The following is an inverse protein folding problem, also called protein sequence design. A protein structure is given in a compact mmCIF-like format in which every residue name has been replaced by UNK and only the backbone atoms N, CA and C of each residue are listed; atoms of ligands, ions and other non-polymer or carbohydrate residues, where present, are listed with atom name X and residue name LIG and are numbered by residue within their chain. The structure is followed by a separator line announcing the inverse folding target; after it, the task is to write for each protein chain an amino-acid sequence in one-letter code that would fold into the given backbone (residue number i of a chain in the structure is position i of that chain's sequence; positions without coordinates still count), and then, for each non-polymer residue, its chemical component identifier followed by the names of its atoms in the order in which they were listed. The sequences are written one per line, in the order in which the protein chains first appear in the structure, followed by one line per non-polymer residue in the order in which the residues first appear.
data_IF_337192271396
#
_entry.id   IF_337192271396
#
_cell.length_a   1.000
_cell.length_b   1.000
_cell.length_c   1.000
_cell.angle_alpha   90.00
_cell.angle_beta   90.00
_cell.angle_gamma   90.00
#
_symmetry.space_group_name_H-M   'P 1'
#
loop_
_entity.id
_entity.type
_entity.pdbx_description
1 polymer ?
#
# COMPACT_ATOMS: atom_id res chain seq x y z
N UNK A 1 12.82 18.80 -34.75
CA UNK A 1 13.50 19.28 -33.51
C UNK A 1 13.58 18.97 -32.08
N UNK A 2 14.06 18.02 -31.44
CA UNK A 2 13.63 17.41 -30.10
C UNK A 2 13.79 18.32 -29.62
N UNK A 3 12.56 18.52 -28.61
CA UNK A 3 12.60 19.32 -27.50
C UNK A 3 13.41 18.17 -26.38
N UNK A 4 13.91 19.12 -25.77
CA UNK A 4 14.63 18.41 -25.06
C UNK A 4 14.36 18.54 -23.48
N UNK A 5 13.55 17.30 -23.17
CA UNK A 5 12.79 17.68 -21.99
C UNK A 5 14.07 17.46 -20.79
N UNK A 6 13.48 18.43 -19.64
CA UNK A 6 14.09 17.79 -18.64
C UNK A 6 13.65 16.85 -17.50
N UNK A 7 14.40 16.04 -17.09
CA UNK A 7 13.73 14.84 -15.83
C UNK A 7 12.73 15.22 -15.29
N UNK A 8 12.82 16.71 -14.81
CA UNK A 8 11.24 16.94 -14.26
C UNK A 8 10.20 17.20 -14.87
N UNK A 9 9.86 17.69 -16.16
CA UNK A 9 8.89 17.41 -17.15
C UNK A 9 8.68 16.08 -17.49
N UNK A 10 9.44 15.17 -17.61
CA UNK A 10 8.95 13.51 -17.79
C UNK A 10 8.16 13.03 -16.54
N UNK A 11 8.57 13.88 -15.33
CA UNK A 11 7.58 13.17 -14.06
C UNK A 11 6.50 13.98 -13.40
N UNK A 12 6.25 14.90 -14.69
CA UNK A 12 4.87 15.90 -14.15
C UNK A 12 4.38 15.36 -14.44
N UNK A 13 3.74 14.73 -15.44
CA UNK A 13 2.39 14.06 -15.50
C UNK A 13 2.40 13.18 -14.54
N UNK A 14 2.63 12.09 -13.94
CA UNK A 14 2.70 11.23 -12.58
C UNK A 14 2.72 12.13 -11.70
N UNK A 15 3.15 13.16 -11.28
CA UNK A 15 3.10 14.03 -9.87
C UNK A 15 1.61 14.78 -10.47
N UNK A 16 1.40 15.04 -11.36
CA UNK A 16 -0.14 15.73 -11.31
C UNK A 16 -1.11 14.36 -11.14
N UNK A 17 -0.94 13.39 -12.02
CA UNK A 17 -2.12 12.17 -11.31
C UNK A 17 -1.87 12.03 -10.09
N UNK A 18 -0.94 12.13 -9.24
CA UNK A 18 -0.63 11.81 -8.04
C UNK A 18 -1.46 12.66 -6.99
N UNK A 19 -1.05 14.26 -7.67
CA UNK A 19 -2.12 15.31 -7.02
C UNK A 19 -3.58 14.96 -6.79
N UNK A 20 -3.79 14.52 -8.40
CA UNK A 20 -5.42 14.69 -8.65
C UNK A 20 -5.85 13.66 -7.60
N UNK A 21 -5.30 12.40 -7.50
CA UNK A 21 -5.35 10.95 -7.24
C UNK A 21 -5.69 11.29 -5.60
N UNK A 22 -5.10 11.93 -5.03
CA UNK A 22 -4.84 12.45 -3.60
C UNK A 22 -5.98 13.63 -3.50
N UNK A 23 -6.38 14.61 -4.35
CA UNK A 23 -7.43 15.95 -4.09
C UNK A 23 -8.78 15.14 -4.52
N UNK A 24 -9.17 13.59 -5.11
CA UNK A 24 -10.34 13.36 -4.94
C UNK A 24 -10.28 12.39 -3.85
N UNK A 25 -9.90 12.25 -3.03
CA UNK A 25 -10.46 11.31 -1.44
C UNK A 25 -10.51 12.54 -0.23
N UNK A 26 -9.37 13.17 -0.73
CA UNK A 26 -8.85 14.68 0.01
C UNK A 26 -10.50 15.62 -0.06
N UNK A 27 -11.10 15.86 -1.21
CA UNK A 27 -12.15 16.40 -1.64
C UNK A 27 -13.24 15.87 -1.22
N UNK A 28 -13.55 14.66 -1.39
CA UNK A 28 -14.62 13.72 -0.64
C UNK A 28 -14.67 14.34 0.94
N UNK A 29 -13.35 14.02 1.76
CA UNK A 29 -13.83 14.06 3.17
C UNK A 29 -14.28 15.41 3.80
N UNK A 30 -13.49 16.60 2.98
CA UNK A 30 -13.70 18.10 3.44
C UNK A 30 -14.94 18.64 2.95
N UNK A 31 -15.55 17.83 1.82
CA UNK A 31 -16.76 18.28 1.40
C UNK A 31 -17.90 17.31 2.69
N UNK A 32 -17.46 16.09 3.05
CA UNK A 32 -18.22 15.15 3.58
C UNK A 32 -17.91 16.26 5.17
N UNK A 33 -17.12 16.48 6.09
CA UNK A 33 -16.87 17.35 6.65
C UNK A 33 -17.84 18.34 6.69
N UNK A 34 -18.42 18.95 5.67
CA UNK A 34 -19.11 20.20 5.82
C UNK A 34 -20.63 20.04 5.88
N UNK A 35 -20.64 19.05 4.85
CA UNK A 35 -22.20 18.39 4.14
C UNK A 35 -22.72 17.59 5.53
N UNK A 36 -21.76 16.93 6.24
CA UNK A 36 -22.39 15.34 6.98
C UNK A 36 -22.72 15.96 8.12
N UNK A 37 -23.97 15.57 8.81
CA UNK A 37 -24.52 15.66 9.87
C UNK A 37 -23.83 15.54 11.00
N UNK A 38 -22.87 16.05 12.18
CA UNK A 38 -22.04 15.84 12.97
C UNK A 38 -22.85 16.53 14.26
N UNK A 39 -22.66 15.97 15.65
CA UNK A 39 -22.77 15.80 16.78
C UNK A 39 -22.92 17.53 16.97
N UNK A 40 -23.99 18.22 17.59
CA UNK A 40 -24.59 19.32 18.22
C UNK A 40 -23.82 18.85 19.54
N UNK A 41 -22.55 20.44 19.42
CA UNK A 41 -21.91 20.66 20.64
C UNK A 41 -23.09 21.06 21.99
N UNK A 42 -23.95 21.39 21.88
CA UNK A 42 -25.15 21.86 22.86
C UNK A 42 -26.02 21.03 23.34
N UNK A 43 -26.21 19.94 21.91
CA UNK A 43 -27.38 18.86 22.70
C UNK A 43 -26.42 17.11 21.79
N UNK A 44 -26.06 16.77 22.94
CA UNK A 44 -25.65 15.47 22.25
C UNK A 44 -26.27 14.80 21.87
N UNK A 45 -28.09 14.60 21.82
CA UNK A 45 -28.69 13.72 21.10
C UNK A 45 -29.44 14.03 19.56
N UNK A 46 -28.74 15.51 19.07
CA UNK A 46 -29.18 15.98 17.87
C UNK A 46 -27.71 15.85 17.09
N UNK A 47 -28.13 15.57 15.58
CA UNK A 47 -27.22 15.56 14.48
C UNK A 47 -27.76 16.77 13.61
N UNK A 48 -26.69 17.71 13.47
CA UNK A 48 -26.64 18.44 12.52
C UNK A 48 -25.50 19.19 11.73
N UNK A 49 -25.86 19.26 10.67
CA UNK A 49 -25.14 19.79 9.40
C UNK A 49 -24.79 20.98 8.97
N UNK A 50 -23.21 21.33 9.19
CA UNK A 50 -23.07 22.84 9.06
C UNK A 50 -23.59 23.88 7.87
N UNK A 51 -23.67 23.29 6.68
CA UNK A 51 -23.84 24.06 5.18
C UNK A 51 -25.50 23.68 5.19
N UNK A 52 -25.67 22.68 5.36
CA UNK A 52 -27.31 22.50 5.38
C UNK A 52 -28.27 22.58 6.41
N UNK A 53 -29.01 23.92 6.69
CA UNK A 53 -29.31 23.77 8.20
C UNK A 53 -30.89 23.35 8.32
N UNK A 54 -31.17 22.57 7.43
CA UNK A 54 -32.73 21.59 7.45
C UNK A 54 -32.49 20.15 7.81
N UNK A 55 -30.95 19.88 7.17
CA UNK A 55 -30.66 18.29 7.86
C UNK A 55 -30.13 18.46 9.79
N UNK A 56 -31.39 18.50 9.98
CA UNK A 56 -31.20 17.81 11.82
C UNK A 56 -31.73 16.75 11.84
N UNK A 57 -31.32 15.80 12.62
CA UNK A 57 -31.51 14.23 13.16
C UNK A 57 -31.99 14.45 14.40
N UNK A 58 -32.66 13.61 14.92
CA UNK A 58 -32.68 13.51 16.19
C UNK A 58 -32.61 12.14 16.87
N UNK A 59 -31.10 11.35 17.51
CA UNK A 59 -31.06 10.38 17.61
C UNK A 59 -30.96 10.42 19.02
N UNK A 60 -31.99 10.37 19.76
CA UNK A 60 -32.34 10.13 21.22
C UNK A 60 -32.93 8.74 21.37
N UNK A 61 -33.12 8.23 20.45
CA UNK A 61 -33.97 6.69 20.61
C UNK A 61 -32.36 5.86 20.05
N UNK A 62 -31.33 6.62 19.37
CA UNK A 62 -30.02 5.94 19.27
C UNK A 62 -28.67 5.76 20.27
N UNK A 63 -29.13 5.34 21.23
CA UNK A 63 -27.95 5.88 22.82
C UNK A 63 -27.00 5.02 22.09
N UNK A 64 -26.95 3.88 21.65
CA UNK A 64 -25.39 3.09 21.42
C UNK A 64 -24.74 3.23 20.35
N UNK A 65 -25.38 4.69 19.30
CA UNK A 65 -24.54 5.08 18.33
C UNK A 65 -23.05 5.33 18.24
N UNK A 66 -22.50 5.54 19.73
CA UNK A 66 -20.96 5.86 19.35
C UNK A 66 -20.59 4.78 20.66
N UNK A 67 -21.40 3.24 20.61
CA UNK A 67 -20.56 2.16 20.98
C UNK A 67 -20.22 1.02 19.89
N UNK A 68 -19.09 -0.09 20.43
CA UNK A 68 -18.76 -0.76 19.26
C UNK A 68 -20.10 -1.49 19.01
N UNK A 69 -20.00 -1.76 17.88
CA UNK A 69 -20.79 -2.79 17.24
C UNK A 69 -20.19 -4.46 18.13
N UNK A 70 -21.88 -4.90 18.60
CA UNK A 70 -21.50 -6.63 19.26
C UNK A 70 -23.31 -7.30 18.96
N UNK A 71 -23.23 -7.00 17.83
CA UNK A 71 -24.85 -7.75 17.62
C UNK A 71 -26.23 -7.22 18.35
N UNK A 72 -26.21 -6.20 18.92
CA UNK A 72 -27.19 -5.91 20.11
C UNK A 72 -26.63 -6.20 21.38
N UNK A 73 -25.76 -7.00 21.96
CA UNK A 73 -25.23 -7.27 23.11
C UNK A 73 -24.21 -6.00 23.71
N UNK A 74 -23.80 -5.90 24.93
CA UNK A 74 -22.88 -4.92 25.34
C UNK A 74 -21.71 -5.76 25.15
N UNK A 75 -20.72 -5.16 24.46
CA UNK A 75 -19.03 -5.41 24.85
C UNK A 75 -18.34 -5.68 26.31
N UNK A 76 -18.10 -6.82 26.16
CA UNK A 76 -17.44 -7.26 27.46
C UNK A 76 -15.96 -7.45 27.90
N UNK A 77 -15.21 -7.30 28.68
CA UNK A 77 -13.92 -7.70 28.54
C UNK A 77 -13.43 -6.71 27.39
N UNK A 78 -11.98 -6.95 27.33
CA UNK A 78 -10.67 -5.97 26.73
C UNK A 78 -10.70 -7.17 25.52
N UNK A 79 -10.68 -6.78 24.63
CA UNK A 79 -10.70 -7.01 22.88
C UNK A 79 -8.92 -7.54 22.70
N UNK A 80 -8.69 -8.47 23.60
CA UNK A 80 -7.61 -9.19 23.39
C UNK A 80 -7.75 -10.01 21.91
N UNK A 81 -6.56 -10.14 21.21
CA UNK A 81 -6.49 -10.84 20.02
C UNK A 81 -5.65 -11.48 20.15
N UNK A 82 -4.99 -13.07 20.04
CA UNK A 82 -3.97 -14.05 19.94
C UNK A 82 -3.49 -13.72 18.56
N UNK A 83 -2.71 -12.90 18.50
CA UNK A 83 -1.81 -12.45 17.42
C UNK A 83 -0.90 -13.90 16.89
N UNK A 84 -1.36 -14.39 15.98
CA UNK A 84 -0.52 -15.88 15.61
C UNK A 84 0.85 -15.39 15.13
N UNK A 85 1.84 -15.82 15.64
CA UNK A 85 3.44 -15.27 15.07
C UNK A 85 3.57 -15.65 13.57
N UNK A 86 2.82 -16.29 12.97
CA UNK A 86 2.72 -16.58 11.11
C UNK A 86 2.54 -15.39 10.36
N UNK A 87 1.83 -13.92 10.76
CA UNK A 87 2.07 -13.18 10.24
C UNK A 87 3.21 -12.44 10.25
N UNK A 88 4.19 -12.16 11.24
CA UNK A 88 5.45 -11.84 11.18
C UNK A 88 6.16 -12.80 10.43
N UNK A 89 6.47 -13.95 10.41
CA UNK A 89 6.96 -14.82 8.90
C UNK A 89 6.43 -14.69 7.66
N UNK A 90 5.54 -14.13 7.42
CA UNK A 90 5.06 -13.90 5.97
C UNK A 90 5.32 -12.35 5.63
N UNK A 91 5.76 -11.56 6.81
CA UNK A 91 6.17 -10.13 6.79
C UNK A 91 7.34 -10.37 5.83
N UNK A 92 8.46 -11.19 6.89
CA UNK A 92 9.95 -10.82 6.91
C UNK A 92 9.58 -11.69 5.10
N UNK A 93 9.37 -12.72 5.25
CA UNK A 93 9.78 -13.56 4.02
C UNK A 93 9.21 -12.79 2.65
N UNK A 94 8.55 -12.26 2.50
CA UNK A 94 8.14 -11.27 1.69
C UNK A 94 8.98 -10.24 1.73
N UNK A 95 9.42 -9.26 3.13
CA UNK A 95 10.69 -8.64 2.12
C UNK A 95 11.86 -8.77 2.13
N UNK A 96 12.43 -10.24 2.27
CA UNK A 96 13.23 -10.62 1.94
C UNK A 96 12.98 -10.84 0.11
N UNK A 97 12.01 -11.73 -0.10
CA UNK A 97 11.94 -12.02 -1.59
C UNK A 97 11.97 -10.28 -2.28
N UNK A 98 10.94 -9.27 -1.97
CA UNK A 98 11.20 -8.56 -2.32
C UNK A 98 12.76 -7.06 -2.45
N UNK A 99 13.29 -7.59 -1.48
CA UNK A 99 14.84 -7.20 -1.57
C UNK A 99 15.51 -8.08 -3.11
N UNK A 100 15.24 -9.05 -2.88
CA UNK A 100 15.94 -9.97 -3.79
C UNK A 100 15.37 -9.74 -5.58
N UNK A 101 14.19 -9.61 -5.47
CA UNK A 101 13.44 -9.14 -6.99
C UNK A 101 13.86 -7.71 -7.04
N UNK A 102 13.90 -6.32 -6.48
CA UNK A 102 14.36 -5.21 -6.80
C UNK A 102 16.10 -5.62 -7.11
N UNK A 103 17.16 -6.56 -6.90
CA UNK A 103 18.06 -6.66 -7.47
C UNK A 103 17.98 -7.25 -9.19
N UNK A 104 17.52 -8.30 -9.12
CA UNK A 104 16.94 -8.96 -10.19
C UNK A 104 16.64 -7.97 -11.28
N UNK A 105 15.73 -7.47 -11.04
CA UNK A 105 14.79 -6.15 -11.90
C UNK A 105 16.21 -5.35 -12.38
N UNK A 106 17.05 -4.49 -11.80
CA UNK A 106 17.88 -3.99 -11.74
C UNK A 106 19.21 -4.61 -12.91
N UNK A 107 19.35 -6.02 -12.43
CA UNK A 107 20.16 -6.68 -13.54
C UNK A 107 19.29 -6.84 -14.83
N UNK A 108 18.27 -7.24 -14.92
CA UNK A 108 17.01 -7.10 -16.50
C UNK A 108 17.31 -5.71 -17.07
N UNK A 109 17.39 -4.72 -16.35
CA UNK A 109 17.55 -2.97 -17.14
C UNK A 109 19.35 -3.14 -17.51
N UNK A 110 19.65 -3.46 -16.91
CA UNK A 110 21.45 -3.28 -17.20
C UNK A 110 21.62 -4.33 -18.69
N UNK A 111 21.05 -5.86 -18.75
CA UNK A 111 21.19 -6.53 -19.60
C UNK A 111 20.39 -6.01 -21.27
N UNK A 112 18.94 -5.45 -20.42
CA UNK A 112 18.37 -4.87 -21.72
C UNK A 112 19.14 -3.27 -22.07
N UNK A 113 19.43 -2.80 -21.54
CA UNK A 113 20.74 -1.32 -22.16
C UNK A 113 21.73 -2.21 -22.88
N UNK A 114 22.46 -3.41 -22.84
CA UNK A 114 23.53 -3.92 -22.92
C UNK A 114 23.37 -4.73 -24.24
N UNK A 115 22.23 -5.01 -24.18
CA UNK A 115 21.42 -5.63 -25.14
C UNK A 115 21.25 -4.74 -26.77
N UNK A 116 20.58 -3.41 -26.64
CA UNK A 116 19.98 -2.45 -27.60
C UNK A 116 21.37 -2.09 -28.67
N UNK A 117 20.61 -2.24 -30.14
CA UNK A 117 21.41 -1.80 -30.99
C UNK A 117 22.08 -0.85 -31.12
N UNK A 118 23.65 -0.52 -31.16
CA UNK A 118 24.54 1.15 -30.55
C UNK A 118 25.60 0.32 -29.52
N UNK A 119 25.09 -0.02 -28.81
CA UNK A 119 25.61 -0.59 -27.67
C UNK A 119 25.83 0.41 -27.37
N UNK A 120 26.24 -0.52 -25.23
CA UNK A 120 26.57 0.54 -24.18
C UNK A 120 27.55 0.95 -23.96
N UNK A 121 28.17 1.74 -24.16
CA UNK A 121 29.40 2.73 -23.06
C UNK A 121 29.65 2.31 -22.08
N UNK A 122 28.86 1.97 -20.94
CA UNK A 122 28.81 2.02 -20.14
C UNK A 122 29.11 0.63 -19.31
N UNK A 123 28.88 -0.89 -19.59
CA UNK A 123 29.10 -2.10 -19.32
C UNK A 123 28.84 -2.46 -20.98
N UNK A 124 29.85 -3.92 -20.81
CA UNK A 124 30.11 -4.73 -21.73
C UNK A 124 28.56 -5.81 -21.70
N UNK A 125 28.29 -6.74 -22.54
CA UNK A 125 27.43 -7.58 -23.00
C UNK A 125 27.76 -8.71 -21.57
N UNK A 126 29.39 -8.79 -21.79
CA UNK A 126 29.96 -10.31 -21.26
C UNK A 126 30.09 -9.89 -19.68
N UNK A 127 29.87 -9.02 -19.06
CA UNK A 127 29.49 -8.09 -17.60
C UNK A 127 28.04 -8.10 -17.18
N UNK A 128 27.54 -7.71 -17.96
CA UNK A 128 25.88 -7.67 -18.10
C UNK A 128 25.15 -9.08 -17.73
N UNK A 129 25.71 -9.63 -18.56
CA UNK A 129 25.45 -11.72 -18.66
C UNK A 129 25.80 -12.24 -17.19
N UNK A 130 26.78 -11.57 -16.64
CA UNK A 130 27.79 -12.12 -15.61
C UNK A 130 26.82 -11.35 -14.26
N UNK A 131 26.55 -10.55 -14.27
CA UNK A 131 25.57 -9.66 -13.35
C UNK A 131 24.60 -10.25 -13.18
N UNK A 132 23.41 -10.38 -14.22
CA UNK A 132 22.32 -11.43 -14.44
C UNK A 132 22.43 -12.66 -13.53
N UNK A 133 23.24 -13.59 -14.03
CA UNK A 133 23.53 -15.09 -13.66
C UNK A 133 23.88 -14.64 -12.58
N UNK A 134 24.82 -14.24 -11.57
CA UNK A 134 25.11 -14.21 -10.59
C UNK A 134 23.58 -13.94 -9.65
N UNK A 135 23.05 -12.61 -9.63
CA UNK A 135 21.37 -12.48 -9.58
C UNK A 135 20.64 -13.20 -9.64
N UNK A 136 20.52 -13.85 -10.60
CA UNK A 136 19.00 -15.26 -11.23
C UNK A 136 19.91 -16.16 -9.93
N UNK A 137 21.23 -16.55 -9.78
CA UNK A 137 21.22 -17.79 -8.85
C UNK A 137 21.07 -17.54 -7.37
N UNK A 138 21.59 -16.13 -6.71
CA UNK A 138 21.27 -15.54 -5.65
C UNK A 138 19.15 -15.36 -5.48
N UNK A 139 18.66 -14.93 -6.37
CA UNK A 139 17.29 -15.48 -6.44
C UNK A 139 17.07 -16.74 -6.14
N UNK A 140 17.75 -17.66 -7.24
CA UNK A 140 17.18 -18.88 -7.17
C UNK A 140 17.44 -19.83 -5.84
N UNK A 141 18.66 -19.12 -4.85
CA UNK A 141 18.70 -19.70 -3.46
C UNK A 141 17.75 -19.17 -2.56
N UNK A 142 17.39 -18.32 -2.54
CA UNK A 142 16.31 -17.27 -1.85
C UNK A 142 15.01 -17.86 -2.07
N UNK A 143 14.77 -18.15 -2.87
CA UNK A 143 13.09 -19.37 -3.33
C UNK A 143 13.78 -20.89 -3.07
N UNK A 144 14.63 -21.05 -2.91
CA UNK A 144 14.90 -22.58 -2.39
C UNK A 144 14.98 -22.30 -1.01
N UNK A 145 15.19 -21.14 -0.44
CA UNK A 145 14.98 -21.21 1.28
C UNK A 145 13.26 -20.88 1.40
N UNK A 146 12.47 -20.06 0.57
CA UNK A 146 11.36 -19.72 0.77
C UNK A 146 10.97 -21.37 0.85
N UNK A 147 11.18 -22.14 -0.27
CA UNK A 147 10.28 -23.53 -0.30
C UNK A 147 10.87 -24.49 0.91
N UNK A 148 11.71 -24.09 1.34
CA UNK A 148 12.25 -24.57 2.99
C UNK A 148 11.69 -24.50 3.94
N UNK A 149 11.42 -23.34 4.15
CA UNK A 149 10.56 -22.99 4.63
C UNK A 149 9.32 -23.03 5.04
N UNK A 150 8.78 -22.94 3.31
CA UNK A 150 7.66 -23.93 3.41
C UNK A 150 7.17 -25.28 3.63
N UNK A 151 7.81 -25.72 3.51
CA UNK A 151 7.67 -27.74 3.20
C UNK A 151 8.25 -27.90 5.18
N UNK A 152 8.85 -26.84 5.88
CA UNK A 152 9.01 -27.17 7.65
C UNK A 152 7.84 -27.03 7.98
N UNK A 153 7.09 -25.20 7.96
CA UNK A 153 6.32 -25.33 8.55
C UNK A 153 4.55 -25.57 8.64
N UNK A 154 4.33 -27.04 8.16
CA UNK A 154 3.51 -27.72 7.47
C UNK A 154 1.76 -27.64 7.73
N UNK A 155 1.70 -26.55 8.67
CA UNK A 155 0.16 -25.45 8.35
C UNK A 155 0.12 -24.60 8.68
N UNK A 156 -0.23 -23.65 7.16
CA UNK A 156 -0.44 -22.08 7.07
C UNK A 156 -1.34 -22.02 7.72
N UNK A 157 -2.35 -21.17 8.42
CA UNK A 157 -3.25 -20.73 8.93
C UNK A 157 -4.00 -19.06 8.33
N UNK A 158 -4.10 -19.20 7.59
CA UNK A 158 -5.05 -17.68 6.65
C UNK A 158 -6.61 -18.46 7.34
#
# INVERSE_FOLDING_TARGET
MRVLSSIPADYLAVALMAIVGFLFPFGGFLTSYFLRPTQDPNDPTKMRSILIPWMKSDQSLYVRRLSTYECGADPVGDARIEFHFQYYWYAIIFLVFDIAFMFLSFAGILVAEATTPGGSEVVSLDEAMGGLVSLTAIFGFMVLGIWYVFRKRGRIYI
#
